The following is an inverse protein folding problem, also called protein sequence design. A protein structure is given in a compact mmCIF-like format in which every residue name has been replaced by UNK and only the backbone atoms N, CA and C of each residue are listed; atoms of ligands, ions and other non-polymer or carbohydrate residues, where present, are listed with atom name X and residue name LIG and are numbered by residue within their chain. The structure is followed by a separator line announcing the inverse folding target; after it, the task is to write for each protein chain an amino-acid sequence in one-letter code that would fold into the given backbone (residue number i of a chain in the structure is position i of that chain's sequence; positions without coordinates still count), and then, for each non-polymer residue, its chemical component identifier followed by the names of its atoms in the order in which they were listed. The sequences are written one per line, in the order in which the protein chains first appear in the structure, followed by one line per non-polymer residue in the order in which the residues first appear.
data_IF_834069304620
#
_entry.id   IF_834069304620
#
_cell.length_a   1.000
_cell.length_b   1.000
_cell.length_c   1.000
_cell.angle_alpha   90.00
_cell.angle_beta   90.00
_cell.angle_gamma   90.00
#
_symmetry.space_group_name_H-M   'P 1'
#
loop_
_entity.id
_entity.type
_entity.pdbx_description
1 polymer ?
#
# COMPACT_ATOMS: atom_id res chain seq x y z
N UNK A 1 -10.67 -26.94 -29.13
CA UNK A 1 -11.13 -26.11 -27.67
C UNK A 1 -9.92 -26.75 -26.57
N UNK A 2 -8.89 -26.40 -26.97
CA UNK A 2 -7.55 -26.74 -25.80
C UNK A 2 -7.97 -26.74 -24.02
N UNK A 3 -8.87 -27.53 -23.61
CA UNK A 3 -9.48 -27.17 -22.03
C UNK A 3 -8.59 -26.67 -21.30
N UNK A 4 -7.57 -25.66 -21.55
CA UNK A 4 -6.68 -25.26 -20.86
C UNK A 4 -8.16 -23.49 -20.00
N UNK A 5 -7.73 -24.09 -18.87
CA UNK A 5 -8.18 -23.24 -17.60
C UNK A 5 -7.80 -21.50 -18.15
N UNK A 6 -8.84 -20.66 -18.39
CA UNK A 6 -8.00 -19.16 -18.63
C UNK A 6 -8.40 -18.32 -17.25
N UNK A 7 -7.64 -17.25 -16.85
CA UNK A 7 -7.22 -16.32 -15.80
C UNK A 7 -8.93 -16.06 -15.31
N UNK A 8 -9.92 -15.62 -16.31
CA UNK A 8 -11.34 -15.90 -15.55
C UNK A 8 -11.87 -16.73 -15.29
N UNK A 9 -11.36 -18.32 -15.32
CA UNK A 9 -12.03 -19.75 -14.36
C UNK A 9 -11.50 -19.45 -13.07
N UNK A 10 -9.76 -19.11 -13.18
CA UNK A 10 -9.38 -19.00 -11.86
C UNK A 10 -9.87 -17.92 -10.64
N UNK A 11 -10.69 -16.69 -11.58
CA UNK A 11 -10.88 -15.70 -11.08
C UNK A 11 -11.85 -15.90 -10.30
N UNK A 12 -12.79 -16.99 -11.04
CA UNK A 12 -14.29 -17.48 -10.66
C UNK A 12 -14.26 -18.10 -9.60
N UNK A 13 -13.28 -19.24 -9.26
CA UNK A 13 -12.99 -20.08 -8.45
C UNK A 13 -12.61 -19.26 -6.89
N UNK A 14 -12.00 -18.40 -7.14
CA UNK A 14 -11.27 -17.14 -6.31
C UNK A 14 -12.57 -16.92 -5.66
N UNK A 15 -13.36 -15.85 -6.52
CA UNK A 15 -14.76 -15.40 -5.76
C UNK A 15 -15.22 -16.35 -5.26
N UNK A 16 -15.55 -17.68 -5.52
CA UNK A 16 -16.24 -18.87 -4.72
C UNK A 16 -16.37 -19.40 -3.58
N UNK A 17 -14.49 -19.46 -3.46
CA UNK A 17 -14.16 -19.90 -2.46
C UNK A 17 -14.17 -18.90 -1.39
N UNK A 18 -13.89 -17.47 -1.31
CA UNK A 18 -13.64 -16.38 -0.19
C UNK A 18 -14.96 -15.95 -0.11
N UNK A 19 -15.88 -16.42 -0.59
CA UNK A 19 -17.45 -16.41 -0.33
C UNK A 19 -17.57 -17.48 0.77
N UNK A 20 -17.41 -18.89 -0.27
CA UNK A 20 -17.22 -19.91 0.96
C UNK A 20 -16.83 -19.52 2.15
N UNK A 21 -15.82 -19.09 2.40
CA UNK A 21 -15.06 -18.99 3.68
C UNK A 21 -15.59 -18.28 3.96
N UNK A 22 -16.55 -17.14 4.16
CA UNK A 22 -17.38 -16.95 5.31
C UNK A 22 -16.76 -14.88 4.51
N UNK A 23 -16.27 -14.71 3.62
CA UNK A 23 -15.89 -13.27 3.31
C UNK A 23 -17.50 -11.96 3.43
N UNK A 24 -17.35 -10.92 3.72
CA UNK A 24 -18.25 -9.95 3.89
C UNK A 24 -18.24 -9.18 2.77
N UNK A 25 -16.43 -8.91 2.71
CA UNK A 25 -15.74 -8.07 1.77
C UNK A 25 -14.79 -8.80 0.92
N UNK A 26 -14.49 -8.57 -0.44
CA UNK A 26 -13.81 -8.99 -1.39
C UNK A 26 -12.78 -7.44 -2.02
N UNK A 27 -11.61 -7.13 -1.69
CA UNK A 27 -10.83 -6.00 -2.55
C UNK A 27 -10.00 -6.52 -3.81
N UNK A 28 -10.43 -6.03 -4.65
CA UNK A 28 -9.21 -6.44 -6.17
C UNK A 28 -8.34 -5.36 -6.13
N UNK A 29 -7.13 -5.32 -5.52
CA UNK A 29 -6.00 -4.28 -6.18
C UNK A 29 -5.49 -4.65 -7.36
N UNK A 30 -5.65 -3.88 -8.52
CA UNK A 30 -4.86 -4.49 -10.02
C UNK A 30 -5.10 -3.56 -10.86
N UNK A 31 -4.46 -3.35 -11.53
CA UNK A 31 -4.27 -2.27 -12.75
C UNK A 31 -5.70 -2.17 -13.15
N UNK A 32 -5.66 -0.76 -14.04
CA UNK A 32 -6.92 -0.28 -14.28
C UNK A 32 -7.38 -1.02 -15.43
N UNK A 33 -6.18 -1.74 -16.63
CA UNK A 33 -6.37 -2.36 -17.49
C UNK A 33 -7.06 -3.30 -17.56
N UNK A 34 -7.43 -4.24 -16.06
CA UNK A 34 -8.48 -5.15 -15.90
C UNK A 34 -9.69 -4.82 -15.69
N UNK A 35 -10.16 -3.56 -15.54
CA UNK A 35 -11.36 -2.86 -14.94
C UNK A 35 -12.79 -4.34 -15.38
N UNK A 36 -12.41 -4.17 -16.53
CA UNK A 36 -13.61 -4.90 -17.71
C UNK A 36 -13.83 -6.56 -17.44
N UNK A 37 -12.74 -6.85 -17.10
CA UNK A 37 -12.46 -7.87 -16.74
C UNK A 37 -12.76 -8.80 -15.46
N UNK A 38 -12.59 -7.88 -14.41
CA UNK A 38 -13.31 -7.98 -12.98
C UNK A 38 -14.57 -7.83 -13.49
N UNK A 39 -15.04 -6.85 -13.79
CA UNK A 39 -16.77 -6.64 -14.49
C UNK A 39 -17.49 -7.57 -14.48
N UNK A 40 -16.65 -8.64 -15.71
CA UNK A 40 -17.35 -9.70 -16.48
C UNK A 40 -17.40 -11.01 -15.26
N UNK A 41 -16.34 -10.82 -14.15
CA UNK A 41 -16.16 -11.49 -13.19
C UNK A 41 -17.02 -12.06 -12.32
N UNK A 42 -16.95 -10.39 -11.60
CA UNK A 42 -18.17 -9.96 -10.72
C UNK A 42 -19.57 -10.83 -11.24
N UNK A 43 -19.97 -10.07 -12.49
CA UNK A 43 -21.58 -10.46 -13.72
C UNK A 43 -21.86 -11.84 -12.95
N UNK A 44 -20.56 -12.42 -13.56
CA UNK A 44 -21.09 -14.41 -13.79
C UNK A 44 -20.78 -15.00 -12.56
N UNK A 45 -20.06 -14.13 -11.13
CA UNK A 45 -20.48 -14.89 -10.28
C UNK A 45 -21.80 -14.65 -9.49
N UNK A 46 -22.12 -13.29 -9.90
CA UNK A 46 -23.54 -13.22 -9.18
C UNK A 46 -24.64 -13.77 -9.62
N UNK A 47 -24.50 -13.78 -11.47
CA UNK A 47 -25.54 -14.53 -12.15
C UNK A 47 -25.35 -16.26 -11.68
N UNK A 48 -24.59 -16.79 -11.33
CA UNK A 48 -24.15 -18.08 -10.85
C UNK A 48 -24.51 -18.49 -9.54
N UNK A 49 -25.11 -17.42 -8.53
CA UNK A 49 -25.45 -17.05 -7.34
C UNK A 49 -23.66 -17.15 -6.26
N UNK A 50 -22.46 -17.23 -6.92
CA UNK A 50 -21.74 -17.74 -5.92
C UNK A 50 -21.28 -16.54 -5.49
N UNK A 51 -21.84 -15.30 -5.62
CA UNK A 51 -21.44 -13.61 -5.27
C UNK A 51 -22.87 -13.08 -4.48
N UNK A 52 -23.23 -13.50 -3.52
CA UNK A 52 -24.35 -13.03 -2.90
C UNK A 52 -24.55 -11.29 -2.99
N UNK A 53 -25.98 -11.13 -2.86
CA UNK A 53 -25.65 -9.21 -2.76
C UNK A 53 -25.29 -8.78 -1.56
N UNK A 54 -25.21 -9.33 -0.36
CA UNK A 54 -24.68 -8.79 0.60
C UNK A 54 -22.73 -8.54 0.80
N UNK A 55 -22.72 -9.23 -0.09
CA UNK A 55 -21.14 -9.68 0.09
C UNK A 55 -20.17 -8.72 -0.95
N UNK A 56 -20.01 -7.32 -0.49
CA UNK A 56 -19.47 -6.31 -1.30
C UNK A 56 -18.15 -7.18 -2.17
N UNK A 57 -17.96 -7.08 -3.45
CA UNK A 57 -16.87 -7.02 -4.43
C UNK A 57 -16.70 -6.39 -5.16
N UNK A 58 -15.12 -5.52 -4.83
CA UNK A 58 -14.92 -4.70 -5.63
C UNK A 58 -13.33 -4.31 -6.10
N UNK A 59 -13.18 -4.21 -7.64
CA UNK A 59 -12.09 -4.05 -7.83
C UNK A 59 -11.59 -2.09 -7.79
N UNK A 60 -10.47 -2.31 -7.29
CA UNK A 60 -9.52 -0.83 -6.57
C UNK A 60 -8.64 -0.87 -7.71
N UNK A 61 -8.68 -0.04 -8.81
CA UNK A 61 -7.79 0.30 -9.59
C UNK A 61 -6.57 0.91 -9.30
N UNK A 62 -5.65 0.92 -9.83
CA UNK A 62 -4.24 1.52 -9.66
C UNK A 62 -3.73 1.77 -11.31
N UNK A 63 -3.02 3.06 -11.37
CA UNK A 63 -2.24 3.68 -12.82
C UNK A 63 -1.23 2.87 -12.96
N UNK A 64 -0.93 2.86 -14.01
CA UNK A 64 0.52 2.54 -14.42
C UNK A 64 1.57 3.45 -13.70
N UNK A 65 2.71 2.73 -13.49
CA UNK A 65 3.83 3.36 -12.80
C UNK A 65 4.74 4.10 -13.97
N UNK A 66 4.82 5.63 -13.76
CA UNK A 66 5.42 5.71 -15.11
C UNK A 66 7.31 6.13 -15.00
N UNK A 67 8.08 6.25 -15.92
CA UNK A 67 9.46 6.45 -16.15
C UNK A 67 9.41 8.48 -16.26
N UNK A 68 10.37 8.74 -15.92
CA UNK A 68 10.76 10.26 -16.44
C UNK A 68 10.32 10.64 -17.87
N UNK A 69 10.32 9.75 -18.48
CA UNK A 69 9.64 10.02 -20.56
C UNK A 69 8.07 9.93 -20.11
N UNK A 70 7.73 9.66 -19.53
CA UNK A 70 6.21 9.31 -19.14
C UNK A 70 5.49 7.99 -19.66
N UNK A 71 6.34 6.99 -20.14
CA UNK A 71 6.28 5.51 -20.27
C UNK A 71 6.06 4.91 -19.37
N UNK A 72 5.72 3.35 -19.31
CA UNK A 72 5.57 2.28 -18.37
C UNK A 72 6.98 2.53 -18.10
N UNK A 73 7.54 2.45 -16.59
CA UNK A 73 8.83 2.33 -15.91
C UNK A 73 9.37 1.42 -16.36
N UNK A 74 10.67 0.89 -16.90
CA UNK A 74 11.63 0.02 -17.35
C UNK A 74 12.84 0.64 -17.29
N UNK A 75 13.79 0.15 -17.14
CA UNK A 75 15.66 -0.07 -16.96
C UNK A 75 15.62 1.13 -18.41
N UNK A 76 17.08 1.77 -18.48
CA UNK A 76 17.38 2.38 -19.62
C UNK A 76 17.88 1.56 -20.77
N UNK A 77 17.86 0.26 -20.33
CA UNK A 77 17.67 -1.34 -21.25
C UNK A 77 16.62 -1.69 -22.04
N UNK A 78 15.73 -0.93 -21.48
CA UNK A 78 14.26 -1.21 -22.12
C UNK A 78 13.67 -2.67 -21.41
N UNK A 79 14.42 -3.09 -20.02
CA UNK A 79 13.74 -4.21 -19.43
C UNK A 79 12.77 -3.83 -18.17
N UNK A 80 12.28 -4.61 -17.62
CA UNK A 80 11.51 -4.61 -16.79
C UNK A 80 12.35 -3.98 -15.75
N UNK A 81 12.36 -3.22 -14.32
CA UNK A 81 12.92 -2.83 -13.32
C UNK A 81 12.31 -3.90 -12.14
N UNK A 82 13.72 -4.69 -11.55
CA UNK A 82 13.31 -5.47 -10.54
C UNK A 82 13.17 -4.85 -9.09
N UNK A 83 12.08 -5.05 -8.39
CA UNK A 83 11.26 -4.46 -7.69
C UNK A 83 12.98 -4.66 -6.05
N UNK A 84 13.57 -5.59 -6.86
CA UNK A 84 15.41 -5.67 -5.56
C UNK A 84 15.89 -4.07 -5.99
N UNK A 85 16.35 -3.90 -6.78
CA UNK A 85 17.26 -2.82 -7.24
C UNK A 85 16.31 -1.32 -7.38
N UNK A 86 15.19 -1.37 -7.27
CA UNK A 86 14.52 -0.09 -6.64
C UNK A 86 14.59 0.16 -5.25
N UNK A 87 14.67 -0.91 -4.33
CA UNK A 87 14.85 -0.91 -3.31
C UNK A 87 16.05 -0.37 -2.43
N UNK A 88 17.00 -0.62 -3.41
CA UNK A 88 18.84 -0.80 -2.92
C UNK A 88 18.88 0.82 -3.32
N UNK A 89 18.46 1.37 -4.29
CA UNK A 89 18.54 2.16 -4.75
C UNK A 89 18.03 3.91 -3.65
N UNK A 90 16.68 3.41 -3.42
CA UNK A 90 16.05 4.39 -2.53
C UNK A 90 16.82 4.12 -1.14
N UNK A 91 17.16 2.91 -0.64
CA UNK A 91 18.17 2.77 0.50
C UNK A 91 19.22 3.74 0.12
N UNK A 92 19.56 3.87 -0.73
CA UNK A 92 21.38 4.51 -0.75
C UNK A 92 21.29 5.90 -0.90
N UNK A 93 19.82 6.60 -1.66
CA UNK A 93 19.78 7.36 -1.69
C UNK A 93 19.14 7.92 -0.26
N UNK A 94 18.20 7.47 0.18
CA UNK A 94 18.26 7.80 1.85
C UNK A 94 19.42 7.63 3.06
N UNK A 95 20.68 6.82 3.02
CA UNK A 95 21.79 6.73 3.69
C UNK A 95 22.49 8.38 3.56
N UNK A 96 22.34 8.92 1.95
CA UNK A 96 22.97 9.71 1.53
C UNK A 96 22.21 11.30 1.65
N UNK A 97 21.01 11.76 1.81
CA UNK A 97 20.53 12.29 2.09
C UNK A 97 20.04 12.26 3.61
N UNK A 98 19.51 11.08 4.27
CA UNK A 98 18.66 11.29 5.43
C UNK A 98 19.62 11.85 6.98
N UNK A 99 21.04 12.23 6.84
CA UNK A 99 21.46 12.56 7.97
C UNK A 99 21.38 14.35 7.85
N UNK A 100 21.49 14.91 6.56
CA UNK A 100 21.18 16.02 5.89
C UNK A 100 19.45 16.63 6.87
N UNK A 101 18.56 15.69 6.28
CA UNK A 101 17.02 15.84 6.42
C UNK A 101 16.92 15.52 8.07
N UNK A 102 17.55 14.49 8.87
CA UNK A 102 16.85 14.54 10.27
C UNK A 102 17.80 16.00 11.00
N UNK A 103 18.82 16.10 10.28
CA UNK A 103 19.56 17.42 11.39
C UNK A 103 18.41 18.78 11.03
N UNK A 104 18.22 18.62 9.76
CA UNK A 104 16.91 20.01 9.60
C UNK A 104 15.57 19.90 10.44
N UNK A 105 15.19 18.56 10.29
CA UNK A 105 13.77 17.73 11.17
C UNK A 105 14.33 18.58 12.46
N UNK A 106 15.47 17.87 12.87
CA UNK A 106 15.79 18.54 14.42
C UNK A 106 16.07 19.55 14.79
N UNK A 107 16.18 20.37 14.12
CA UNK A 107 16.85 21.69 13.91
C UNK A 107 15.71 22.58 14.26
N UNK A 108 14.56 21.91 13.27
CA UNK A 108 13.09 22.75 13.47
C UNK A 108 12.35 22.30 14.14
N UNK A 109 12.43 20.95 15.17
CA UNK A 109 11.89 20.78 16.52
C UNK A 109 12.68 21.25 17.72
N UNK A 110 13.69 21.72 17.55
CA UNK A 110 14.31 22.61 18.62
C UNK A 110 13.73 24.23 18.62
N UNK A 111 13.54 24.63 17.24
CA UNK A 111 13.34 25.57 17.21
C UNK A 111 11.85 26.04 17.15
N UNK A 112 10.83 24.54 17.06
CA UNK A 112 9.83 24.59 17.40
C UNK A 112 9.53 24.68 19.08
N UNK A 113 10.59 24.23 19.99
CA UNK A 113 10.69 24.01 21.20
C UNK A 113 10.15 25.49 21.64
N UNK A 114 8.90 25.72 23.05
CA UNK A 114 8.52 26.95 23.15
C UNK A 114 9.62 27.73 24.47
N UNK A 115 10.52 27.96 24.07
CA UNK A 115 11.91 28.61 24.62
C UNK A 115 11.12 29.26 26.05
N UNK A 116 11.19 29.43 27.56
CA UNK A 116 10.85 30.21 28.35
C UNK A 116 9.39 29.73 28.53
N UNK A 117 8.43 29.13 28.66
CA UNK A 117 7.28 28.38 29.16
C UNK A 117 7.28 28.25 30.29
N UNK A 118 7.91 29.16 31.40
CA UNK A 118 7.78 28.55 33.03
C UNK A 118 6.19 27.55 33.08
N UNK A 119 5.53 27.59 32.49
CA UNK A 119 4.49 26.73 32.26
C UNK A 119 4.59 25.01 32.13
N UNK A 120 5.74 24.72 31.82
CA UNK A 120 6.09 23.27 31.46
C UNK A 120 6.67 22.84 32.66
N UNK A 121 7.77 23.19 33.42
CA UNK A 121 8.28 23.21 34.41
C UNK A 121 7.51 23.28 35.46
N UNK A 122 5.84 23.50 35.63
CA UNK A 122 5.14 23.31 36.51
C UNK A 122 4.33 22.48 36.38
N UNK A 123 3.60 22.29 35.40
CA UNK A 123 2.78 20.71 34.59
C UNK A 123 4.14 19.75 34.82
N UNK A 124 4.80 19.67 34.82
CA UNK A 124 5.91 17.90 35.09
C UNK A 124 7.04 18.30 36.21
N UNK A 125 7.06 19.41 36.48
CA UNK A 125 8.55 19.06 37.47
C UNK A 125 7.85 19.04 38.80
N UNK A 126 7.56 17.56 39.23
CA UNK A 126 7.94 17.09 40.47
C UNK A 126 7.73 15.15 40.38
N UNK A 127 8.85 14.41 39.55
CA UNK A 127 8.51 13.63 40.59
C UNK A 127 9.74 13.18 41.05
N UNK A 128 9.58 13.12 41.92
CA UNK A 128 10.16 12.55 43.42
C UNK A 128 10.19 11.15 43.24
N UNK A 129 11.58 10.93 42.90
CA UNK A 129 11.89 9.69 42.91
C UNK A 129 12.22 8.91 44.65
N UNK A 130 11.33 8.09 44.42
CA UNK A 130 10.87 7.24 45.67
C UNK A 130 11.85 6.72 46.10
N UNK A 131 12.82 6.20 47.28
CA UNK A 131 13.90 5.29 47.24
C UNK A 131 13.48 4.07 47.39
N UNK A 132 13.83 3.09 46.78
CA UNK A 132 13.66 1.57 46.45
C UNK A 132 14.20 1.18 47.57
N UNK A 133 13.27 0.37 48.18
CA UNK A 133 13.49 -0.39 49.57
C UNK A 133 14.88 -1.22 49.31
#
# INVERSE_FOLDING_TARGET
ADGGYNYATTDLAAVRHRVGEGADRIVYVVDHGQSQHFQMVFAVARRAGWLPDDVVCEHVPFGLVLGEDGKRLRTRSGENVRLRALLDEAEEVLNAAGPAILAEVEAERVRRRPEGSSWWRRAFGRVRRRPRP
#
